data_IF_288360427926
#
_entry.id   IF_288360427926
#
_cell.length_a   1.000
_cell.length_b   1.000
_cell.length_c   1.000
_cell.angle_alpha   90.00
_cell.angle_beta   90.00
_cell.angle_gamma   90.00
#
_symmetry.space_group_name_H-M   'P 1'
#
loop_
_entity.id
_entity.type
_entity.pdbx_description
1 polymer ?
#
# COMPACT_ATOMS: atom_id res chain seq x y z
N UNK A 1 18.24 39.39 18.08
CA UNK A 1 16.95 40.59 17.95
C UNK A 1 15.64 39.70 17.04
N UNK A 2 14.83 40.51 17.63
CA UNK A 2 13.57 39.58 16.42
C UNK A 2 12.15 41.22 15.97
N UNK A 3 11.83 40.48 15.19
CA UNK A 3 11.01 41.29 14.09
C UNK A 3 9.66 41.33 14.90
N UNK A 4 9.33 42.08 15.74
CA UNK A 4 7.76 41.78 16.29
C UNK A 4 6.67 42.38 16.26
N UNK A 5 6.70 43.03 14.60
CA UNK A 5 5.66 44.40 14.26
C UNK A 5 4.12 43.01 13.96
N UNK A 6 3.21 44.22 14.21
CA UNK A 6 1.77 43.54 14.40
C UNK A 6 1.56 43.60 12.73
N UNK A 7 1.41 43.06 12.04
CA UNK A 7 1.02 43.10 10.27
C UNK A 7 2.39 42.44 9.35
N UNK A 8 1.97 42.64 7.83
CA UNK A 8 3.16 42.10 7.45
C UNK A 8 4.99 42.56 7.08
N UNK A 9 5.70 41.81 6.98
CA UNK A 9 6.97 42.04 6.56
C UNK A 9 7.20 41.81 4.79
N UNK A 10 7.50 43.24 4.21
CA UNK A 10 7.26 42.86 2.62
C UNK A 10 8.39 43.29 1.71
N UNK A 11 9.44 42.70 1.32
CA UNK A 11 10.78 43.02 0.06
C UNK A 11 9.59 43.82 -0.99
N UNK A 12 9.68 44.47 -1.42
CA UNK A 12 9.44 45.77 -2.50
C UNK A 12 10.18 46.35 -3.60
N UNK A 13 11.52 46.24 -3.21
CA UNK A 13 12.86 46.54 -3.36
C UNK A 13 13.25 46.65 -5.22
N UNK A 14 13.43 47.34 -5.53
CA UNK A 14 13.86 47.32 -7.18
C UNK A 14 15.21 47.18 -7.55
N UNK A 15 15.92 47.27 -6.65
CA UNK A 15 17.54 46.58 -6.44
C UNK A 15 17.60 45.08 -6.72
N UNK A 16 18.78 45.19 -7.47
CA UNK A 16 19.15 43.68 -7.88
C UNK A 16 19.86 42.92 -6.90
N UNK A 17 19.82 43.55 -5.58
CA UNK A 17 20.81 43.12 -4.63
C UNK A 17 19.41 41.43 -3.83
N UNK A 18 19.95 40.59 -3.08
CA UNK A 18 19.30 39.62 -2.14
C UNK A 18 19.03 40.13 -0.94
N UNK A 19 18.02 40.15 -0.54
CA UNK A 19 17.55 40.86 1.27
C UNK A 19 17.44 39.55 2.22
N UNK A 20 18.18 39.61 2.68
CA UNK A 20 18.53 38.64 3.81
C UNK A 20 18.39 39.15 5.72
N UNK A 21 16.99 38.66 6.04
CA UNK A 21 16.64 39.23 7.39
C UNK A 21 17.61 37.93 8.22
N UNK A 22 18.50 38.19 8.62
CA UNK A 22 18.94 36.97 10.21
C UNK A 22 18.62 36.67 10.99
N UNK A 23 17.56 37.78 11.57
CA UNK A 23 16.87 37.83 12.70
C UNK A 23 15.40 37.37 13.06
N UNK A 24 15.32 36.75 13.97
CA UNK A 24 13.75 36.09 14.16
C UNK A 24 12.62 37.00 13.95
N UNK A 25 11.75 36.20 12.59
CA UNK A 25 10.27 36.83 12.81
C UNK A 25 9.59 36.28 13.74
N UNK A 26 8.95 36.82 14.53
CA UNK A 26 8.36 36.82 15.71
C UNK A 26 6.98 36.51 15.87
N UNK A 27 6.18 35.98 16.73
CA UNK A 27 4.98 35.64 16.70
C UNK A 27 3.88 36.51 16.06
N UNK A 28 3.98 37.58 16.53
CA UNK A 28 3.02 38.62 16.17
C UNK A 28 2.80 39.17 14.81
N UNK A 29 3.67 38.70 13.72
CA UNK A 29 4.20 39.03 12.44
C UNK A 29 2.83 37.90 11.61
N UNK A 30 2.03 38.32 10.84
CA UNK A 30 0.79 37.92 10.28
C UNK A 30 1.14 37.18 8.63
N UNK A 31 2.58 38.05 8.39
CA UNK A 31 2.80 37.67 7.07
C UNK A 31 4.43 38.10 6.70
N UNK A 32 4.71 37.44 5.42
CA UNK A 32 6.15 38.05 4.91
C UNK A 32 6.01 37.82 3.21
N UNK A 33 6.40 39.00 2.95
CA UNK A 33 5.77 39.29 1.41
C UNK A 33 6.98 39.66 0.65
N UNK A 34 7.37 38.69 -0.44
CA UNK A 34 8.17 38.82 -1.48
C UNK A 34 7.17 39.39 -2.89
N UNK A 35 7.86 40.42 -3.21
CA UNK A 35 6.74 41.55 -4.45
C UNK A 35 7.96 42.33 -5.31
N UNK A 36 9.32 41.97 -5.18
CA UNK A 36 10.27 42.63 -5.60
C UNK A 36 10.46 41.69 -7.05
N UNK A 37 10.23 42.38 -8.43
CA UNK A 37 11.09 41.85 -9.25
C UNK A 37 12.08 41.04 -9.70
N UNK A 38 13.31 41.55 -8.58
CA UNK A 38 14.53 41.24 -9.01
C UNK A 38 15.35 41.02 -7.51
N UNK A 39 14.84 41.58 -6.39
CA UNK A 39 15.42 41.09 -4.81
C UNK A 39 15.14 39.89 -4.74
N UNK A 40 15.76 38.98 -4.67
CA UNK A 40 15.00 37.69 -3.18
C UNK A 40 15.46 38.20 -2.21
N UNK A 41 14.06 37.48 -1.17
CA UNK A 41 14.12 37.54 0.38
C UNK A 41 14.26 36.48 0.90
N UNK A 42 15.40 36.66 1.69
CA UNK A 42 15.59 35.16 2.43
C UNK A 42 15.75 35.75 4.12
N UNK A 43 14.91 34.74 4.96
CA UNK A 43 14.71 34.71 6.32
C UNK A 43 15.86 33.20 6.98
N UNK A 44 17.14 33.83 7.34
CA UNK A 44 18.28 33.10 7.86
C UNK A 44 18.00 32.95 9.42
N UNK A 45 16.87 33.83 9.99
CA UNK A 45 17.07 34.29 11.37
C UNK A 45 15.73 33.08 12.42
N UNK A 46 15.35 32.50 11.10
CA UNK A 46 13.94 31.81 11.40
C UNK A 46 12.50 32.43 11.66
N UNK A 47 11.27 31.75 11.98
CA UNK A 47 9.95 32.18 11.67
C UNK A 47 9.13 31.19 12.36
N UNK A 48 8.87 32.28 13.35
CA UNK A 48 7.73 31.89 14.25
C UNK A 48 6.17 32.43 13.90
N UNK A 49 5.31 31.15 13.72
CA UNK A 49 4.00 31.37 13.33
C UNK A 49 3.50 31.96 14.73
N UNK A 50 2.19 32.76 13.83
CA UNK A 50 1.29 33.12 14.68
C UNK A 50 0.02 32.52 15.10
N UNK A 51 -0.55 31.98 16.42
CA UNK A 51 -1.32 31.38 16.95
C UNK A 51 -2.85 31.61 15.42
N UNK A 52 -3.34 32.78 15.07
CA UNK A 52 -3.90 32.38 14.13
C UNK A 52 -3.74 32.22 12.72
N UNK A 53 -2.15 31.79 12.40
CA UNK A 53 -1.64 31.98 11.43
C UNK A 53 -0.51 33.08 10.55
N UNK A 54 0.36 32.52 9.93
CA UNK A 54 1.05 32.94 9.03
C UNK A 54 1.56 32.95 7.89
N UNK A 55 1.06 34.05 6.64
CA UNK A 55 1.59 34.00 5.27
C UNK A 55 2.30 34.26 4.87
N UNK A 56 3.50 33.16 4.27
CA UNK A 56 4.69 33.71 3.42
C UNK A 56 4.15 33.85 1.66
N UNK A 57 4.15 34.90 1.24
CA UNK A 57 4.06 35.19 0.10
C UNK A 57 4.96 35.82 -0.72
N UNK A 58 4.51 34.70 -2.10
CA UNK A 58 5.61 35.51 -3.58
C UNK A 58 4.55 36.18 -4.84
N UNK A 59 4.32 37.36 -4.55
CA UNK A 59 3.82 37.95 -5.51
C UNK A 59 4.21 38.46 -7.03
N UNK A 60 5.48 37.67 -6.91
CA UNK A 60 6.34 38.03 -8.27
C UNK A 60 6.06 37.58 -9.68
N UNK A 61 4.69 37.98 -10.42
CA UNK A 61 4.23 37.38 -11.54
C UNK A 61 5.23 37.18 -12.02
N UNK A 62 5.95 38.00 -13.13
CA UNK A 62 7.11 37.90 -13.74
C UNK A 62 8.46 38.47 -13.49
N UNK A 63 9.11 38.35 -12.44
CA UNK A 63 10.32 38.38 -11.86
C UNK A 63 10.97 36.99 -12.07
N UNK A 64 12.21 37.08 -11.61
CA UNK A 64 13.01 36.19 -10.99
C UNK A 64 13.44 36.07 -9.38
N UNK A 65 12.80 36.62 -8.61
CA UNK A 65 13.39 36.68 -7.38
C UNK A 65 11.58 35.68 -6.34
N UNK A 66 12.73 34.69 -5.31
CA UNK A 66 12.36 34.20 -4.36
C UNK A 66 12.03 34.40 -3.07
N UNK A 67 11.39 33.75 -2.22
CA UNK A 67 10.63 33.83 -0.89
C UNK A 67 11.69 32.52 0.19
N UNK A 68 12.86 32.84 0.26
CA UNK A 68 13.61 31.31 1.24
C UNK A 68 13.62 31.62 2.48
N UNK A 69 13.05 30.41 3.50
CA UNK A 69 13.00 30.30 4.90
C UNK A 69 14.08 29.52 5.26
N UNK A 70 15.25 29.97 5.50
CA UNK A 70 16.19 28.89 6.06
C UNK A 70 16.25 28.54 7.49
N UNK A 71 15.92 29.62 8.25
CA UNK A 71 16.30 29.43 9.37
C UNK A 71 15.37 28.64 10.55
N UNK A 72 14.26 27.77 9.98
CA UNK A 72 13.35 26.96 10.22
C UNK A 72 12.44 27.66 10.40
N UNK A 73 10.49 27.18 10.70
CA UNK A 73 9.70 27.55 11.44
C UNK A 73 9.23 26.76 12.79
N UNK A 74 8.72 27.67 13.57
CA UNK A 74 7.82 27.54 14.91
C UNK A 74 7.06 27.86 14.77
N UNK A 75 6.56 28.32 16.08
CA UNK A 75 5.10 28.54 16.76
C UNK A 75 3.77 27.70 16.75
N UNK A 76 2.63 28.73 17.14
CA UNK A 76 1.93 27.98 17.21
C UNK A 76 0.79 28.57 16.03
N UNK A 77 0.28 27.77 15.18
CA UNK A 77 -0.81 27.90 14.10
C UNK A 77 -0.62 27.69 13.03
N UNK A 78 -1.41 28.14 11.65
CA UNK A 78 -0.68 27.64 10.51
C UNK A 78 -0.11 28.49 9.81
N UNK A 79 0.79 27.53 8.97
CA UNK A 79 1.95 28.17 7.62
C UNK A 79 1.01 28.04 6.54
N UNK A 80 0.67 29.25 6.05
CA UNK A 80 0.15 29.60 4.41
C UNK A 80 1.20 30.07 3.57
N UNK A 81 1.01 29.19 2.59
CA UNK A 81 2.49 29.65 1.45
C UNK A 81 1.44 30.15 0.13
N UNK A 82 1.78 31.30 0.01
CA UNK A 82 0.84 31.72 -1.27
C UNK A 82 1.79 31.94 -2.48
N UNK A 83 2.47 30.94 -2.83
CA UNK A 83 3.30 30.86 -4.30
C UNK A 83 2.34 31.69 -5.56
N UNK A 84 1.91 33.24 -5.35
CA UNK A 84 1.66 33.82 -6.65
C UNK A 84 2.09 34.10 -8.02
N UNK A 85 3.68 33.32 -7.93
CA UNK A 85 4.58 33.81 -8.80
C UNK A 85 4.12 32.31 -10.47
N UNK A 86 4.97 32.23 -11.04
CA UNK A 86 4.92 30.93 -11.90
C UNK A 86 6.92 30.99 -11.75
N UNK A 87 7.51 31.14 -10.86
CA UNK A 87 8.47 30.88 -10.58
C UNK A 87 8.90 29.53 -9.84
N UNK A 88 9.58 28.60 -10.36
CA UNK A 88 9.86 27.31 -10.24
C UNK A 88 10.94 27.66 -8.34
N UNK A 89 9.73 26.88 -7.77
CA UNK A 89 10.26 27.07 -6.17
C UNK A 89 10.18 28.29 -5.70
N UNK A 90 9.63 28.94 -6.31
CA UNK A 90 9.43 30.19 -5.78
C UNK A 90 8.83 31.18 -4.01
N UNK A 91 8.40 29.85 -3.32
CA UNK A 91 8.81 29.51 -1.96
C UNK A 91 9.55 28.51 -1.64
N UNK A 92 10.20 28.73 -1.26
CA UNK A 92 11.55 27.71 -0.60
C UNK A 92 11.43 27.33 0.92
N UNK A 93 10.99 26.11 1.89
CA UNK A 93 11.53 26.27 3.20
C UNK A 93 12.73 25.19 3.05
N UNK A 94 13.82 25.46 3.41
CA UNK A 94 15.10 24.76 2.98
C UNK A 94 15.95 24.24 4.91
N UNK A 95 17.09 23.50 4.92
CA UNK A 95 18.14 23.72 5.86
C UNK A 95 17.57 23.64 7.32
N UNK A 96 16.86 24.26 7.68
CA UNK A 96 16.45 23.95 9.55
C UNK A 96 14.70 23.67 9.33
N UNK A 97 14.44 22.43 10.15
CA UNK A 97 12.80 21.94 10.38
C UNK A 97 11.69 23.12 10.16
N UNK A 98 10.95 22.60 9.66
CA UNK A 98 9.45 23.18 9.69
C UNK A 98 8.63 22.51 10.67
N UNK A 99 8.52 23.06 11.76
CA UNK A 99 8.07 22.23 12.74
C UNK A 99 6.61 23.28 14.07
N UNK A 100 6.17 24.01 13.41
CA UNK A 100 5.05 24.94 13.42
C UNK A 100 3.72 23.32 14.03
N UNK A 101 3.39 24.03 15.32
CA UNK A 101 2.09 23.42 16.07
C UNK A 101 0.59 23.82 15.10
N UNK A 102 0.67 22.95 13.86
CA UNK A 102 -0.64 23.63 13.38
C UNK A 102 -0.29 22.96 11.75
N UNK A 103 -1.22 23.02 10.76
CA UNK A 103 -0.96 22.87 9.19
C UNK A 103 -0.16 23.94 8.24
N UNK A 104 0.28 23.32 7.15
CA UNK A 104 1.20 23.76 6.47
C UNK A 104 -0.03 23.67 5.39
N UNK A 105 0.04 24.90 4.70
CA UNK A 105 -1.14 24.93 3.57
C UNK A 105 -0.56 25.73 2.26
N UNK A 106 -0.16 25.06 1.13
CA UNK A 106 -0.26 26.03 -0.25
C UNK A 106 -1.40 26.42 -0.66
N UNK A 107 -1.79 27.58 -1.04
CA UNK A 107 -2.56 28.74 -1.65
C UNK A 107 -2.60 29.56 -2.65
N UNK A 108 -1.33 29.56 -3.02
CA UNK A 108 -0.74 30.15 -3.91
C UNK A 108 -1.82 30.02 -5.44
N UNK A 109 -1.77 31.16 -6.27
CA UNK A 109 -2.39 31.32 -7.85
C UNK A 109 -1.55 31.42 -8.66
N UNK A 110 -0.23 31.58 -8.57
CA UNK A 110 0.70 31.39 -9.67
C UNK A 110 0.89 29.82 -10.16
N UNK A 111 1.88 29.58 -11.28
CA UNK A 111 1.86 28.31 -11.95
C UNK A 111 3.20 28.18 -10.98
N UNK A 112 4.30 28.63 -10.10
CA UNK A 112 5.64 27.69 -9.61
C UNK A 112 5.26 27.06 -8.58
N UNK A 113 6.49 26.54 -8.38
CA UNK A 113 6.62 25.21 -7.24
C UNK A 113 6.59 25.75 -6.08
N UNK A 114 5.92 25.53 -5.27
CA UNK A 114 6.21 25.75 -3.73
C UNK A 114 6.78 24.37 -2.89
N UNK A 115 8.54 25.02 -2.76
CA UNK A 115 9.44 23.44 -2.42
C UNK A 115 9.51 24.04 -0.92
N UNK A 116 9.50 22.44 -0.23
CA UNK A 116 9.85 21.78 1.16
C UNK A 116 10.93 21.51 0.99
N UNK A 117 12.12 21.70 0.88
CA UNK A 117 13.22 20.69 1.59
C UNK A 117 13.76 20.30 2.86
N UNK A 118 13.34 21.27 3.64
CA UNK A 118 13.74 20.87 4.77
C UNK A 118 12.90 19.83 5.49
N UNK A 119 12.88 19.29 6.72
CA UNK A 119 12.29 18.29 7.35
C UNK A 119 11.41 18.65 7.67
N UNK A 120 10.17 18.40 8.05
CA UNK A 120 9.11 18.23 8.65
C UNK A 120 8.71 17.97 10.26
N UNK A 121 8.92 18.35 11.23
CA UNK A 121 8.95 17.85 12.70
C UNK A 121 7.27 17.68 12.95
N UNK A 122 7.46 16.71 14.00
CA UNK A 122 6.60 16.20 14.88
C UNK A 122 5.46 16.85 15.42
N UNK A 123 5.08 18.35 15.15
CA UNK A 123 4.30 19.20 15.69
C UNK A 123 3.29 19.48 14.62
N UNK A 124 3.63 19.26 13.46
CA UNK A 124 2.94 19.80 11.93
C UNK A 124 1.77 18.72 12.03
N UNK A 125 0.49 19.16 11.94
CA UNK A 125 -0.69 18.03 12.02
C UNK A 125 -1.39 18.08 10.44
N UNK A 126 -1.01 18.30 9.75
CA UNK A 126 -1.12 18.52 8.23
C UNK A 126 -0.48 19.70 7.31
N UNK A 127 -0.16 18.93 6.22
CA UNK A 127 0.05 19.52 5.05
C UNK A 127 -1.24 19.40 3.93
N UNK A 128 -1.68 20.66 2.89
CA UNK A 128 -2.80 20.63 2.32
C UNK A 128 -2.09 21.04 1.21
N UNK A 129 -2.32 20.77 0.32
CA UNK A 129 -2.39 21.15 -1.21
C UNK A 129 -3.52 21.98 -1.94
N UNK A 130 -4.13 23.11 -1.46
CA UNK A 130 -5.49 23.87 -1.93
C UNK A 130 -5.12 24.50 -3.46
N UNK A 131 -4.63 25.17 -3.34
CA UNK A 131 -4.08 25.53 -5.20
C UNK A 131 -4.33 24.82 -6.05
N UNK A 132 -5.16 25.83 -6.95
CA UNK A 132 -5.10 25.75 -8.65
C UNK A 132 -4.17 25.17 -9.57
N UNK A 133 -3.03 25.56 -9.18
CA UNK A 133 -1.98 25.64 -10.21
C UNK A 133 -0.70 26.00 -9.84
N UNK A 134 -0.31 26.17 -8.14
CA UNK A 134 0.85 26.07 -8.07
C UNK A 134 1.24 24.83 -7.24
N UNK A 135 2.30 23.86 -7.75
CA UNK A 135 2.13 22.50 -6.91
C UNK A 135 3.04 23.01 -5.52
N UNK A 136 2.90 21.69 -4.20
CA UNK A 136 3.56 21.53 -3.13
C UNK A 136 4.59 20.16 -3.57
N UNK A 137 5.94 20.71 -3.01
CA UNK A 137 6.71 19.58 -3.49
C UNK A 137 7.18 19.24 -1.78
N UNK A 138 7.14 18.53 -1.13
CA UNK A 138 8.16 18.25 0.03
C UNK A 138 9.22 17.05 -0.19
N UNK A 139 10.33 17.82 -0.47
CA UNK A 139 11.66 17.19 -0.56
C UNK A 139 12.07 16.51 0.68
N UNK A 140 11.93 17.41 1.89
CA UNK A 140 12.63 17.18 3.19
C UNK A 140 11.96 15.81 4.12
N UNK A 141 11.96 15.06 4.85
CA UNK A 141 11.58 14.00 5.43
C UNK A 141 10.18 14.30 6.28
N UNK A 142 9.30 13.87 6.46
CA UNK A 142 8.21 14.17 7.26
C UNK A 142 7.71 13.14 8.08
N UNK A 143 8.10 13.75 9.61
CA UNK A 143 8.04 12.98 10.51
C UNK A 143 6.11 13.46 11.43
N UNK A 144 5.87 12.05 11.24
CA UNK A 144 4.46 11.46 11.96
C UNK A 144 3.92 12.09 13.06
N UNK A 145 3.38 13.42 13.47
CA UNK A 145 2.70 13.60 15.18
C UNK A 145 2.05 12.18 15.38
N UNK A 146 2.51 12.01 16.95
CA UNK A 146 2.40 11.03 17.97
C UNK A 146 0.38 10.97 17.60
N UNK A 147 -0.54 11.93 17.33
CA UNK A 147 -1.59 11.65 17.09
C UNK A 147 -2.06 11.78 15.81
N UNK A 148 -1.56 11.64 15.22
CA UNK A 148 -1.80 11.87 13.71
C UNK A 148 -1.28 12.34 12.52
N UNK A 149 -0.68 12.68 11.24
CA UNK A 149 -0.75 13.66 10.51
C UNK A 149 -1.15 13.81 9.41
N UNK A 150 -2.22 14.77 8.53
CA UNK A 150 -2.80 14.35 7.65
C UNK A 150 -2.24 15.29 6.48
N UNK A 151 -1.99 14.59 5.19
CA UNK A 151 -1.90 14.98 3.97
C UNK A 151 -2.76 15.15 2.58
N UNK A 152 -3.55 16.70 2.45
CA UNK A 152 -4.75 16.45 2.47
C UNK A 152 -4.06 16.95 0.58
N UNK A 153 -4.96 16.74 -0.36
CA UNK A 153 -5.21 17.48 -1.81
C UNK A 153 -6.85 17.65 -2.20
N UNK A 154 -6.92 19.27 -1.21
CA UNK A 154 -8.25 19.92 -1.84
C UNK A 154 -8.52 20.53 -3.19
N UNK A 155 -7.47 20.38 -4.26
CA UNK A 155 -7.73 20.79 -5.48
C UNK A 155 -8.69 20.11 -6.29
N UNK A 156 -10.22 20.21 -6.26
CA UNK A 156 -11.35 20.08 -6.34
C UNK A 156 -11.63 19.67 -7.92
N UNK A 157 -10.52 20.51 -8.89
CA UNK A 157 -10.64 21.09 -10.45
C UNK A 157 -9.26 21.72 -11.06
N UNK A 158 -8.47 22.26 -9.90
CA UNK A 158 -7.00 22.42 -10.84
C UNK A 158 -5.94 21.06 -11.36
N UNK A 159 -4.93 21.70 -11.41
CA UNK A 159 -3.69 20.75 -12.14
C UNK A 159 -2.50 20.08 -10.58
N UNK A 160 -2.87 20.86 -9.98
CA UNK A 160 -1.62 20.98 -8.50
C UNK A 160 -1.78 19.89 -7.74
N UNK A 161 -0.67 18.83 -7.96
CA UNK A 161 -0.29 17.52 -6.81
C UNK A 161 0.57 17.94 -5.74
N UNK A 162 0.46 17.16 -4.54
CA UNK A 162 0.86 17.15 -3.51
C UNK A 162 1.88 15.92 -3.58
N UNK A 163 3.26 16.34 -3.80
CA UNK A 163 4.07 15.26 -3.87
C UNK A 163 5.00 15.05 -2.83
N UNK A 164 5.42 14.01 -2.04
CA UNK A 164 6.54 13.97 -0.88
C UNK A 164 7.39 12.88 -1.35
N UNK A 165 8.74 13.20 -1.07
CA UNK A 165 9.51 12.17 -1.63
C UNK A 165 10.42 12.12 -0.60
N UNK A 166 10.87 12.78 0.67
CA UNK A 166 12.03 12.94 1.71
C UNK A 166 11.42 11.60 2.50
N UNK A 167 10.50 10.74 2.36
CA UNK A 167 10.10 9.52 3.00
C UNK A 167 9.15 9.96 4.75
N UNK A 168 8.74 9.08 4.56
CA UNK A 168 8.10 9.52 5.99
C UNK A 168 7.97 8.62 7.44
N UNK A 169 7.77 9.36 8.36
CA UNK A 169 8.68 8.61 9.77
C UNK A 169 7.69 8.65 10.88
N UNK A 170 7.79 8.49 12.02
CA UNK A 170 7.42 9.29 13.22
C UNK A 170 6.51 7.89 13.81
N UNK A 171 5.31 8.78 14.72
CA UNK A 171 5.08 7.68 15.90
C UNK A 171 3.70 7.47 15.61
N UNK A 172 3.13 8.16 14.64
CA UNK A 172 1.49 8.42 14.77
C UNK A 172 1.04 7.71 13.10
N UNK A 173 -0.30 8.05 13.12
CA UNK A 173 -1.38 7.59 11.86
C UNK A 173 -0.71 8.77 10.81
N UNK A 174 -0.48 8.22 9.65
CA UNK A 174 -0.33 8.86 8.47
C UNK A 174 -1.75 8.49 7.52
N UNK A 175 -2.34 10.21 7.01
CA UNK A 175 -3.73 10.27 6.44
C UNK A 175 -3.75 10.18 5.33
N UNK A 176 -4.26 10.13 4.42
CA UNK A 176 -4.32 10.34 3.01
C UNK A 176 -5.13 10.75 2.23
N UNK A 177 -5.64 12.33 2.43
CA UNK A 177 -6.85 12.44 1.81
C UNK A 177 -6.95 13.35 0.75
N UNK A 178 -7.13 12.69 -0.45
CA UNK A 178 -7.01 12.96 -2.12
C UNK A 178 -8.30 13.69 -2.38
N UNK A 179 -9.32 14.79 -2.15
CA UNK A 179 -10.09 14.99 -1.91
C UNK A 179 -9.56 16.01 -3.53
N UNK A 180 -9.58 15.74 -4.46
CA UNK A 180 -9.51 16.03 -5.85
C UNK A 180 -9.70 14.80 -6.70
N UNK A 181 -10.05 15.34 -8.01
CA UNK A 181 -10.26 14.71 -9.16
C UNK A 181 -9.08 14.27 -9.77
N UNK A 182 -7.89 15.03 -9.25
CA UNK A 182 -6.55 14.77 -9.99
C UNK A 182 -5.57 13.33 -9.89
N UNK A 183 -5.28 12.64 -10.71
CA UNK A 183 -4.94 11.39 -10.68
C UNK A 183 -3.18 11.44 -10.12
N UNK A 184 -3.17 10.62 -9.05
CA UNK A 184 -1.93 10.56 -8.34
C UNK A 184 -1.63 11.99 -7.60
N UNK A 185 -2.99 12.85 -7.07
CA UNK A 185 -3.36 14.22 -6.34
C UNK A 185 -2.43 14.28 -4.88
N UNK A 186 -2.58 12.66 -4.50
CA UNK A 186 -1.14 12.94 -3.95
C UNK A 186 -0.27 11.67 -3.83
N UNK A 187 1.19 12.27 -3.85
CA UNK A 187 1.72 10.84 -4.59
C UNK A 187 3.06 11.14 -2.98
N UNK A 188 3.61 10.00 -2.77
CA UNK A 188 4.33 9.20 -1.92
C UNK A 188 5.12 8.54 -2.49
N UNK A 189 6.84 9.41 -3.00
CA UNK A 189 7.51 8.54 -3.55
C UNK A 189 9.26 8.66 -3.38
N UNK A 190 10.02 8.10 -3.90
CA UNK A 190 11.35 8.46 -3.40
C UNK A 190 11.75 7.03 -2.36
N UNK A 191 11.39 8.07 -1.05
CA UNK A 191 11.71 7.13 0.21
C UNK A 191 10.77 6.31 0.70
N UNK A 192 10.49 5.40 1.29
CA UNK A 192 9.96 4.68 1.83
C UNK A 192 8.86 5.80 2.80
N UNK A 193 7.65 4.95 3.25
CA UNK A 193 6.89 5.65 4.01
C UNK A 193 6.66 4.24 5.12
N UNK A 194 7.37 5.10 6.25
CA UNK A 194 7.98 4.10 7.36
C UNK A 194 7.55 4.34 9.07
N UNK A 195 6.44 5.44 8.95
CA UNK A 195 5.77 5.71 9.84
C UNK A 195 5.19 4.39 11.06
N UNK A 196 5.62 4.44 12.13
CA UNK A 196 4.47 3.66 13.22
C UNK A 196 2.76 3.65 13.60
N UNK A 197 2.71 2.32 13.20
CA UNK A 197 1.26 2.71 12.96
C UNK A 197 0.79 2.43 11.85
N UNK A 198 -0.71 3.71 11.53
CA UNK A 198 -1.36 2.95 9.99
C UNK A 198 -0.88 3.97 8.76
N UNK A 199 -1.17 3.96 7.81
CA UNK A 199 -1.17 4.78 6.75
C UNK A 199 -3.17 4.23 6.25
N UNK A 200 -3.98 5.61 5.77
CA UNK A 200 -4.95 5.08 5.56
C UNK A 200 -5.40 6.17 4.48
N UNK A 201 -6.04 5.84 3.51
CA UNK A 201 -6.62 6.98 2.48
C UNK A 201 -8.21 6.88 2.69
N UNK A 202 -8.64 8.11 2.84
CA UNK A 202 -9.67 8.59 3.20
C UNK A 202 -10.72 9.86 2.27
N UNK A 203 -9.77 10.10 1.22
CA UNK A 203 -10.34 11.45 0.66
C UNK A 203 -11.68 11.17 0.14
N UNK A 204 -11.96 12.03 -1.10
CA UNK A 204 -13.67 12.24 -0.90
C UNK A 204 -13.60 12.58 -2.69
N UNK A 205 -12.36 12.84 -2.78
CA UNK A 205 -12.25 13.15 -4.88
C UNK A 205 -11.92 12.08 -5.05
N UNK A 206 -12.14 11.95 -6.71
CA UNK A 206 -12.17 10.51 -7.52
C UNK A 206 -10.77 10.47 -8.15
N UNK A 207 -9.77 10.87 -8.24
CA UNK A 207 -8.43 11.16 -7.91
C UNK A 207 -8.15 9.86 -7.14
N UNK A 208 -6.68 9.22 -7.68
CA UNK A 208 -6.31 8.00 -6.54
C UNK A 208 -4.54 8.81 -5.83
N UNK A 209 -4.77 8.12 -5.14
CA UNK A 209 -3.17 8.45 -4.11
C UNK A 209 -2.34 7.31 -4.26
N UNK A 210 -1.44 8.05 -4.87
CA UNK A 210 -0.30 6.79 -5.06
C UNK A 210 0.94 6.87 -4.16
N UNK A 211 1.21 5.44 -3.75
CA UNK A 211 2.74 5.54 -3.09
C UNK A 211 3.61 4.49 -3.51
N UNK A 212 4.93 5.02 -4.39
CA UNK A 212 5.80 4.68 -5.14
C UNK A 212 6.95 4.68 -4.25
N UNK A 213 7.11 5.50 -3.37
CA UNK A 213 8.52 4.86 -2.62
C UNK A 213 7.98 3.34 -1.55
N UNK A 214 7.58 2.98 -1.40
CA UNK A 214 6.87 1.92 -1.17
C UNK A 214 6.36 1.87 0.65
N UNK A 215 6.27 0.84 0.98
CA UNK A 215 5.65 0.77 3.11
C UNK A 215 7.03 -0.35 3.59
N UNK A 216 7.05 0.70 4.39
CA UNK A 216 8.02 -0.06 5.22
C UNK A 216 7.72 -1.11 6.62
N UNK A 217 8.58 -1.59 7.20
CA UNK A 217 8.21 -2.22 8.49
C UNK A 217 8.14 -1.88 9.39
N UNK A 218 7.87 -0.42 9.81
CA UNK A 218 7.06 -0.14 11.08
C UNK A 218 5.54 0.38 10.94
N UNK A 219 4.86 0.22 10.02
CA UNK A 219 3.57 0.16 9.14
C UNK A 219 2.76 -0.94 9.62
N UNK A 220 2.05 -1.11 10.48
CA UNK A 220 1.24 -2.20 11.16
C UNK A 220 0.02 -2.18 9.80
N UNK A 221 -0.71 -1.63 9.05
CA UNK A 221 -1.89 -1.67 8.44
C UNK A 221 -1.79 -0.18 7.65
N UNK A 222 -2.19 -0.61 6.49
CA UNK A 222 -2.68 -0.33 5.30
C UNK A 222 -4.33 0.00 4.73
N UNK A 223 -4.82 0.94 5.00
CA UNK A 223 -6.25 1.05 5.04
C UNK A 223 -6.97 1.93 4.20
N UNK A 224 -7.45 1.54 3.21
CA UNK A 224 -8.50 2.34 2.29
C UNK A 224 -9.91 2.20 2.67
N UNK A 225 -9.90 3.50 2.77
CA UNK A 225 -11.51 3.85 3.15
C UNK A 225 -11.96 4.92 2.71
N UNK A 226 -11.77 5.71 1.39
CA UNK A 226 -12.28 6.19 0.60
C UNK A 226 -13.65 5.70 0.00
N UNK A 227 -14.78 6.53 -0.51
CA UNK A 227 -15.66 5.75 -1.48
C UNK A 227 -15.31 6.04 -3.10
N UNK A 228 -14.41 6.95 -3.29
CA UNK A 228 -14.14 7.55 -4.39
C UNK A 228 -12.43 7.60 -4.72
N UNK A 229 -11.66 7.76 -4.14
CA UNK A 229 -10.25 8.31 -4.03
C UNK A 229 -9.74 6.54 -3.95
N UNK A 230 -9.26 5.81 -4.91
CA UNK A 230 -8.70 4.70 -5.18
C UNK A 230 -7.04 5.11 -4.19
N UNK A 231 -6.56 3.85 -3.41
CA UNK A 231 -4.90 3.74 -3.33
C UNK A 231 -4.42 3.09 -3.74
N UNK A 232 -3.31 3.38 -4.95
CA UNK A 232 -2.01 2.39 -5.20
C UNK A 232 -1.08 2.26 -5.04
N UNK A 233 -0.47 1.50 -4.15
CA UNK A 233 1.29 1.09 -3.83
C UNK A 233 1.86 0.25 -5.13
N UNK A 234 3.24 1.09 -5.76
CA UNK A 234 4.08 0.49 -6.96
C UNK A 234 4.91 0.45 -5.97
N UNK A 235 5.55 1.21 -4.80
CA UNK A 235 7.14 0.12 -4.03
C UNK A 235 6.02 -0.52 -3.52
N UNK A 236 7.37 -1.86 -3.26
CA UNK A 236 7.39 -2.57 -2.38
C UNK A 236 6.54 -2.70 -0.53
N UNK A 237 5.46 -3.38 -0.92
CA UNK A 237 5.04 -3.69 0.86
C UNK A 237 6.30 -4.52 1.90
N UNK A 238 6.93 -4.08 2.66
CA UNK A 238 7.84 -4.70 3.88
C UNK A 238 6.90 -5.28 4.96
N UNK A 239 7.19 -6.43 5.15
CA UNK A 239 6.27 -6.39 6.36
C UNK A 239 6.91 -6.23 7.58
N UNK A 240 5.74 -5.59 8.66
CA UNK A 240 6.05 -5.33 10.04
C UNK A 240 6.13 -7.03 10.34
N UNK A 241 7.12 -7.07 10.98
CA UNK A 241 7.39 -8.48 12.15
C UNK A 241 6.44 -9.13 12.37
N UNK A 242 5.29 -8.71 13.31
CA UNK A 242 4.27 -9.23 13.61
C UNK A 242 3.06 -9.14 12.92
N UNK A 243 3.41 -9.00 11.37
CA UNK A 243 2.57 -8.85 10.42
C UNK A 243 1.66 -7.68 9.89
N UNK A 244 1.39 -7.45 8.65
CA UNK A 244 1.08 -6.26 8.11
C UNK A 244 -0.54 -6.45 7.79
N UNK A 245 -1.31 -5.84 7.81
CA UNK A 245 -2.41 -5.64 7.52
C UNK A 245 -3.04 -4.84 5.92
N UNK A 246 -3.57 -5.38 5.34
CA UNK A 246 -4.20 -4.23 4.05
C UNK A 246 -5.77 -4.85 4.18
N UNK A 247 -6.33 -3.53 4.00
CA UNK A 247 -7.84 -3.31 4.76
C UNK A 247 -8.41 -2.58 2.98
N UNK A 248 -9.53 -3.17 2.84
CA UNK A 248 -10.54 -2.25 2.25
C UNK A 248 -11.87 -2.04 2.87
N UNK A 249 -11.47 -1.05 3.71
CA UNK A 249 -12.33 -1.14 4.26
C UNK A 249 -14.18 0.00 3.75
N UNK A 250 -13.86 0.63 2.57
CA UNK A 250 -14.74 1.15 1.50
C UNK A 250 -16.07 0.00 1.29
N UNK A 251 -17.06 0.16 2.14
CA UNK A 251 -18.36 -0.46 2.56
C UNK A 251 -19.53 -0.41 0.77
N UNK A 252 -19.10 0.79 0.41
CA UNK A 252 -20.39 1.20 -0.61
C UNK A 252 -19.80 1.86 -1.81
N UNK A 253 -18.26 2.37 -1.80
CA UNK A 253 -17.93 2.93 -3.14
C UNK A 253 -17.11 2.32 -3.84
N UNK A 254 -16.28 2.89 -4.63
CA UNK A 254 -15.63 2.33 -5.79
C UNK A 254 -13.98 2.09 -5.85
N UNK A 255 -13.45 2.25 -5.03
CA UNK A 255 -12.17 2.96 -4.19
C UNK A 255 -11.74 1.27 -4.32
N UNK A 256 -10.05 0.91 -4.97
CA UNK A 256 -9.64 -0.28 -4.83
C UNK A 256 -8.24 0.14 -3.96
N UNK A 257 -7.88 -1.40 -3.22
CA UNK A 257 -6.10 -0.89 -2.54
C UNK A 257 -5.87 -1.83 -3.49
N UNK A 258 -5.12 -1.04 -4.47
CA UNK A 258 -4.23 -1.59 -5.19
C UNK A 258 -2.65 -1.51 -4.70
N UNK A 259 -1.91 -2.96 -5.12
CA UNK A 259 -0.43 -3.00 -4.82
C UNK A 259 0.21 -3.93 -5.72
N UNK A 260 1.02 -3.37 -6.40
CA UNK A 260 1.72 -3.66 -7.78
C UNK A 260 2.85 -3.55 -7.65
N UNK A 261 3.60 -3.54 -6.28
CA UNK A 261 5.15 -3.49 -5.83
C UNK A 261 5.38 -4.56 -5.53
N UNK A 262 4.48 -5.58 -4.87
CA UNK A 262 4.75 -6.81 -4.29
C UNK A 262 4.72 -6.50 -2.64
N UNK A 263 5.45 -8.06 -2.26
CA UNK A 263 5.61 -7.72 -1.04
C UNK A 263 6.85 -8.54 -0.62
N UNK A 264 7.55 -8.11 0.64
CA UNK A 264 8.71 -8.45 1.36
C UNK A 264 9.31 -8.59 2.76
N UNK A 265 10.18 -8.95 3.17
CA UNK A 265 10.26 -8.72 4.59
C UNK A 265 9.99 -9.97 5.24
N UNK A 266 10.01 -10.12 6.80
CA UNK A 266 9.37 -11.01 7.37
C UNK A 266 8.62 -10.34 7.91
N UNK A 267 7.24 -11.60 8.28
CA UNK A 267 6.19 -11.34 8.98
C UNK A 267 4.73 -11.29 7.62
N UNK A 268 3.56 -11.75 8.71
CA UNK A 268 2.38 -11.99 7.68
C UNK A 268 2.06 -10.94 6.97
N UNK A 269 1.45 -11.12 5.93
CA UNK A 269 0.25 -10.53 4.86
C UNK A 269 -1.20 -10.77 5.42
N UNK A 270 -1.94 -9.81 5.56
CA UNK A 270 -3.18 -10.43 6.12
C UNK A 270 -3.90 -8.95 5.12
N UNK A 271 -5.21 -9.60 4.63
CA UNK A 271 -5.64 -9.44 3.40
C UNK A 271 -7.33 -9.04 3.96
N UNK A 272 -7.69 -7.20 4.04
CA UNK A 272 -9.04 -7.78 4.78
C UNK A 272 -9.92 -6.58 3.83
N UNK A 273 -10.30 -7.32 2.85
CA UNK A 273 -11.24 -6.99 1.98
C UNK A 273 -13.11 -7.26 2.86
N UNK A 274 -12.96 -5.51 3.58
CA UNK A 274 -14.19 -5.25 3.89
C UNK A 274 -15.40 -4.97 3.23
N UNK A 275 -15.15 -4.53 2.04
CA UNK A 275 -15.63 -4.37 1.12
C UNK A 275 -16.86 -4.58 0.10
N UNK A 276 -17.82 -4.61 -0.54
CA UNK A 276 -18.72 -5.30 -1.62
C UNK A 276 -17.74 -5.39 -2.99
N UNK A 277 -16.96 -4.54 -2.94
CA UNK A 277 -15.79 -4.43 -4.00
C UNK A 277 -15.56 -5.36 -4.73
N UNK A 278 -15.82 -6.04 -5.73
CA UNK A 278 -14.81 -6.83 -6.45
C UNK A 278 -13.71 -6.96 -6.37
N UNK A 279 -12.26 -7.68 -6.14
CA UNK A 279 -11.18 -7.15 -6.35
C UNK A 279 -10.69 -5.97 -5.58
N UNK A 280 -11.25 -5.58 -4.46
CA UNK A 280 -11.64 -4.24 -3.97
C UNK A 280 -10.12 -4.37 -3.07
N UNK A 281 -9.56 -5.48 -2.82
CA UNK A 281 -8.06 -5.63 -2.88
C UNK A 281 -7.16 -6.35 -3.83
N UNK A 282 -6.14 -6.06 -4.48
CA UNK A 282 -5.74 -6.62 -5.73
C UNK A 282 -3.74 -6.16 -5.58
N UNK A 283 -3.58 -7.58 -5.39
CA UNK A 283 -1.86 -7.29 -5.38
C UNK A 283 -1.80 -8.20 -7.02
N UNK A 284 -0.96 -6.95 -7.66
CA UNK A 284 -0.54 -7.42 -9.19
C UNK A 284 0.92 -6.69 -9.74
N UNK A 285 1.16 -7.83 -10.89
CA UNK A 285 2.87 -7.07 -10.95
C UNK A 285 3.82 -8.37 -10.99
N UNK A 286 4.17 -7.83 -9.80
CA UNK A 286 5.31 -8.44 -8.73
C UNK A 286 4.74 -9.36 -7.33
N UNK A 287 5.33 -10.25 -6.99
CA UNK A 287 5.19 -11.40 -6.33
C UNK A 287 4.88 -10.88 -4.77
N UNK A 288 3.95 -12.04 -4.44
CA UNK A 288 3.81 -11.44 -2.81
C UNK A 288 4.55 -12.39 -2.71
N UNK A 289 6.19 -12.06 -1.68
CA UNK A 289 6.77 -12.74 -1.25
C UNK A 289 7.38 -12.14 0.01
N UNK A 290 6.60 -12.54 0.75
CA UNK A 290 7.18 -12.02 2.23
C UNK A 290 7.44 -13.46 3.09
N UNK A 291 7.96 -13.48 4.25
CA UNK A 291 8.31 -14.68 4.74
C UNK A 291 7.11 -14.75 6.21
N UNK A 292 6.34 -15.91 5.75
CA UNK A 292 5.61 -16.27 7.06
C UNK A 292 4.17 -16.74 6.08
N UNK A 293 2.98 -16.42 6.23
CA UNK A 293 1.57 -16.56 6.04
C UNK A 293 1.05 -15.32 4.94
N UNK A 294 0.16 -15.57 3.81
CA UNK A 294 -0.93 -14.71 3.83
C UNK A 294 -2.16 -15.00 4.18
N UNK A 295 -3.27 -14.43 4.44
CA UNK A 295 -4.09 -14.74 5.19
C UNK A 295 -5.27 -13.84 4.71
N UNK A 296 -6.28 -14.26 3.78
CA UNK A 296 -8.03 -13.43 3.76
C UNK A 296 -8.55 -13.54 4.76
N UNK A 297 -9.01 -12.20 5.58
CA UNK A 297 -10.06 -12.37 6.41
C UNK A 297 -10.70 -11.40 6.45
N UNK A 298 -11.13 -10.71 5.06
CA UNK A 298 -12.22 -9.84 4.89
C UNK A 298 -13.49 -10.02 5.73
N UNK A 299 -14.38 -9.07 5.95
CA UNK A 299 -15.38 -9.26 6.16
C UNK A 299 -16.53 -9.00 4.92
N UNK A 300 -16.32 -8.52 3.94
CA UNK A 300 -16.96 -8.00 2.86
C UNK A 300 -17.24 -9.19 2.42
N UNK A 301 -18.39 -9.02 0.91
CA UNK A 301 -18.55 -9.96 -0.12
C UNK A 301 -17.33 -9.60 -1.29
N UNK A 302 -16.74 -8.53 -1.43
CA UNK A 302 -15.99 -8.01 -2.40
C UNK A 302 -14.41 -9.29 -2.57
N UNK A 303 -14.70 -10.10 -3.54
CA UNK A 303 -13.33 -11.49 -3.48
C UNK A 303 -11.83 -10.14 -3.30
N UNK A 304 -10.95 -10.90 -2.85
CA UNK A 304 -9.34 -10.32 -2.70
C UNK A 304 -8.81 -11.18 -4.16
N UNK A 305 -7.96 -10.13 -4.82
CA UNK A 305 -7.12 -10.84 -5.98
C UNK A 305 -5.67 -10.87 -5.79
N UNK A 306 -4.97 -11.91 -5.89
CA UNK A 306 -3.60 -11.98 -6.01
C UNK A 306 -3.23 -12.37 -7.67
N UNK A 307 -2.70 -11.35 -8.32
CA UNK A 307 -2.46 -11.73 -9.66
C UNK A 307 -1.05 -11.49 -9.76
N UNK A 308 -0.29 -11.23 -9.29
CA UNK A 308 1.28 -10.79 -9.19
C UNK A 308 2.14 -12.50 -8.99
N UNK A 309 1.15 -13.14 -8.10
CA UNK A 309 1.79 -14.47 -8.08
C UNK A 309 2.27 -15.13 -6.55
N UNK A 310 2.42 -16.05 -6.19
CA UNK A 310 3.04 -16.01 -4.62
C UNK A 310 4.30 -17.01 -5.32
N UNK A 311 5.25 -16.39 -4.18
CA UNK A 311 6.82 -16.73 -3.89
C UNK A 311 7.25 -17.81 -3.20
N UNK A 312 8.62 -18.43 -3.36
CA UNK A 312 8.64 -19.01 -2.35
C UNK A 312 9.21 -19.12 -0.67
N UNK A 313 8.82 -17.47 -0.47
CA UNK A 313 9.35 -17.51 1.19
C UNK A 313 7.96 -17.25 1.78
N UNK A 314 6.94 -17.48 0.96
CA UNK A 314 5.61 -17.74 1.48
C UNK A 314 5.39 -19.37 2.12
N UNK A 315 5.04 -19.85 2.76
CA UNK A 315 4.72 -20.88 3.86
C UNK A 315 3.94 -21.10 3.86
N UNK A 316 2.49 -20.44 3.54
CA UNK A 316 1.43 -20.45 3.62
C UNK A 316 0.36 -19.63 3.51
N UNK A 317 -0.72 -19.78 2.82
CA UNK A 317 -1.57 -19.12 2.07
C UNK A 317 -3.17 -19.75 2.59
N UNK A 318 -3.64 -18.45 3.33
CA UNK A 318 -5.36 -18.84 4.44
C UNK A 318 -5.85 -18.11 3.64
N UNK A 319 -7.29 -18.68 3.24
CA UNK A 319 -8.71 -18.23 3.10
C UNK A 319 -9.36 -18.43 4.32
N UNK A 320 -9.94 -17.55 5.25
CA UNK A 320 -10.21 -17.71 6.54
C UNK A 320 -11.64 -16.65 6.50
N UNK A 321 -11.68 -16.34 5.70
CA UNK A 321 -12.70 -14.88 5.82
C UNK A 321 -14.45 -15.97 5.56
N UNK A 322 -15.43 -15.37 5.84
CA UNK A 322 -16.55 -16.06 6.25
C UNK A 322 -17.74 -15.72 4.99
N UNK A 323 -16.93 -14.41 4.08
CA UNK A 323 -17.95 -13.73 2.89
C UNK A 323 -17.02 -13.26 1.74
N UNK A 324 -15.79 -12.80 1.71
CA UNK A 324 -14.77 -12.72 0.79
C UNK A 324 -13.81 -13.44 0.00
N UNK A 325 -13.93 -14.11 -0.83
CA UNK A 325 -13.09 -15.24 -1.31
C UNK A 325 -11.99 -14.78 -1.30
N UNK A 326 -10.60 -15.61 -1.87
CA UNK A 326 -9.55 -14.64 -2.18
C UNK A 326 -9.33 -15.84 -3.75
N UNK A 327 -9.00 -15.29 -4.56
CA UNK A 327 -8.58 -15.54 -6.04
C UNK A 327 -6.77 -15.57 -6.24
N UNK A 328 -6.62 -16.34 -6.61
CA UNK A 328 -5.29 -16.28 -7.53
C UNK A 328 -5.08 -16.62 -8.82
N UNK A 329 -4.74 -15.67 -9.49
CA UNK A 329 -4.74 -15.96 -10.78
C UNK A 329 -3.13 -16.08 -11.43
N UNK A 330 -2.35 -15.34 -10.34
CA UNK A 330 -0.90 -15.45 -10.82
C UNK A 330 -0.60 -16.91 -10.09
N UNK A 331 0.67 -17.41 -10.50
CA UNK A 331 1.24 -18.62 -10.11
C UNK A 331 1.72 -18.88 -8.80
N UNK A 332 1.35 -20.02 -8.05
CA UNK A 332 2.41 -20.42 -6.51
C UNK A 332 3.59 -20.97 -6.96
N UNK A 333 4.97 -20.36 -6.32
CA UNK A 333 5.66 -21.34 -6.52
C UNK A 333 6.26 -21.58 -5.20
N UNK A 334 5.51 -22.89 -4.80
CA UNK A 334 5.77 -23.71 -3.54
C UNK A 334 7.38 -23.82 -3.38
N UNK A 335 7.74 -23.13 -1.71
CA UNK A 335 8.70 -23.48 -1.00
C UNK A 335 9.72 -24.78 -1.15
N UNK A 336 11.07 -25.00 -0.51
CA UNK A 336 11.49 -26.05 -0.80
C UNK A 336 11.05 -27.04 -0.01
N UNK A 337 10.59 -26.88 1.41
CA UNK A 337 9.68 -28.01 2.41
C UNK A 337 8.52 -27.94 1.57
N UNK A 338 7.30 -27.12 2.12
CA UNK A 338 6.33 -27.50 1.72
C UNK A 338 4.97 -25.69 1.51
N UNK A 339 4.36 -25.75 0.69
CA UNK A 339 3.20 -24.51 0.74
C UNK A 339 2.21 -25.28 1.21
N UNK A 340 1.69 -24.38 2.32
CA UNK A 340 0.02 -25.44 2.47
C UNK A 340 -1.14 -24.14 1.97
N UNK A 341 -2.28 -24.56 1.31
CA UNK A 341 -3.36 -23.69 1.22
C UNK A 341 -4.38 -24.37 1.90
N UNK A 342 -5.03 -22.71 2.77
CA UNK A 342 -6.12 -23.50 3.56
C UNK A 342 -7.38 -23.04 3.26
N UNK A 343 -8.72 -23.69 3.70
CA UNK A 343 -9.10 -22.36 3.51
C UNK A 343 -10.03 -23.09 5.10
N UNK A 344 -9.88 -22.11 5.92
CA UNK A 344 -10.14 -22.13 7.40
C UNK A 344 -11.63 -21.56 7.65
N UNK A 345 -12.22 -21.35 6.95
CA UNK A 345 -13.58 -20.43 7.13
C UNK A 345 -14.66 -21.83 7.33
N UNK A 346 -14.67 -22.38 8.57
CA UNK A 346 -15.88 -23.58 8.47
C UNK A 346 -17.24 -23.37 8.52
N UNK A 347 -17.56 -22.51 8.26
CA UNK A 347 -18.98 -22.72 8.16
C UNK A 347 -19.85 -21.04 7.02
N UNK A 348 -18.77 -20.70 6.32
CA UNK A 348 -18.58 -19.59 5.55
C UNK A 348 -19.17 -20.11 3.90
N UNK A 349 -19.37 -19.28 3.11
CA UNK A 349 -19.65 -19.13 1.87
C UNK A 349 -17.63 -18.60 0.55
N UNK A 350 -16.49 -18.37 1.25
CA UNK A 350 -15.58 -17.73 0.75
C UNK A 350 -14.62 -19.23 0.30
N UNK A 351 -14.06 -19.53 -1.20
CA UNK A 351 -13.20 -20.24 -1.52
C UNK A 351 -11.80 -19.89 -1.88
N UNK A 352 -11.17 -20.50 -2.01
CA UNK A 352 -9.54 -20.63 -1.89
C UNK A 352 -9.45 -21.14 -3.51
N UNK A 353 -9.38 -19.93 -4.68
CA UNK A 353 -9.55 -20.36 -5.74
C UNK A 353 -8.06 -19.70 -6.15
N UNK A 354 -7.24 -20.98 -6.83
CA UNK A 354 -5.94 -20.77 -7.36
C UNK A 354 -6.15 -21.21 -9.65
N UNK A 355 -5.71 -20.33 -10.25
CA UNK A 355 -5.35 -20.86 -11.40
C UNK A 355 -4.33 -20.43 -12.47
N UNK A 356 -3.56 -19.58 -11.21
CA UNK A 356 -2.32 -19.35 -12.21
C UNK A 356 -1.20 -20.77 -12.29
N UNK A 357 -1.84 -21.75 -11.68
CA UNK A 357 -0.89 -22.89 -11.56
C UNK A 357 0.09 -23.08 -10.49
N UNK A 358 0.97 -24.22 -10.19
CA UNK A 358 1.57 -24.55 -9.07
C UNK A 358 3.00 -25.00 -9.64
N UNK A 359 4.21 -24.37 -9.64
CA UNK A 359 5.54 -24.61 -9.55
C UNK A 359 6.47 -24.62 -8.37
N UNK A 360 7.85 -25.36 -8.41
CA UNK A 360 8.42 -25.11 -7.14
C UNK A 360 8.89 -26.61 -6.71
N UNK A 361 9.83 -26.28 -5.90
CA UNK A 361 10.83 -27.66 -5.31
C UNK A 361 10.11 -28.82 -3.92
N UNK A 362 9.02 -28.15 -3.53
CA UNK A 362 8.27 -28.65 -2.32
C UNK A 362 6.95 -29.38 -2.52
N UNK A 363 6.45 -29.63 -1.65
CA UNK A 363 5.23 -30.32 -1.41
C UNK A 363 4.41 -28.74 -1.47
N UNK A 364 3.12 -29.98 -2.48
CA UNK A 364 2.00 -28.69 -2.02
C UNK A 364 1.22 -29.45 -0.89
N UNK A 365 0.71 -28.84 0.29
CA UNK A 365 -0.46 -29.14 1.15
C UNK A 365 -1.77 -28.62 0.80
N UNK A 366 -2.71 -29.00 0.80
CA UNK A 366 -4.10 -28.60 0.91
C UNK A 366 -4.99 -28.74 1.73
N UNK A 367 -5.45 -27.87 2.61
CA UNK A 367 -6.08 -27.93 3.93
C UNK A 367 -7.82 -27.27 3.82
N UNK A 368 -8.55 -28.02 3.11
CA UNK A 368 -9.86 -27.63 2.95
C UNK A 368 -10.30 -28.03 4.80
N UNK A 369 -10.37 -26.89 5.55
CA UNK A 369 -10.99 -27.22 7.03
C UNK A 369 -12.32 -26.40 7.28
N UNK A 370 -12.83 -26.14 6.00
CA UNK A 370 -14.22 -26.00 5.30
C UNK A 370 -15.40 -26.92 5.72
N UNK A 371 -16.56 -26.73 5.09
CA UNK A 371 -18.03 -27.69 4.99
C UNK A 371 -17.73 -27.10 3.46
N UNK A 372 -17.24 -26.30 2.64
CA UNK A 372 -17.64 -25.92 1.41
C UNK A 372 -17.31 -27.01 0.28
N UNK A 373 -17.80 -27.54 -0.48
CA UNK A 373 -17.59 -27.97 -1.58
C UNK A 373 -16.86 -27.37 -2.14
N UNK A 374 -15.30 -28.27 -2.79
CA UNK A 374 -14.44 -27.56 -3.59
C UNK A 374 -14.25 -26.21 -2.92
N UNK A 375 -13.52 -25.78 -1.79
CA UNK A 375 -13.39 -24.97 -0.80
C UNK A 375 -12.29 -24.56 -1.14
N UNK A 376 -11.08 -25.84 -1.37
CA UNK A 376 -10.31 -25.06 -2.33
C UNK A 376 -10.53 -25.86 -3.76
N UNK A 377 -9.98 -24.84 -4.52
CA UNK A 377 -10.08 -25.34 -6.19
C UNK A 377 -8.84 -24.73 -6.88
N UNK A 378 -8.06 -26.05 -7.48
CA UNK A 378 -7.20 -25.55 -8.33
C UNK A 378 -7.21 -25.67 -9.85
N UNK A 379 -7.38 -24.97 -10.53
CA UNK A 379 -7.72 -24.68 -12.21
C UNK A 379 -7.18 -24.36 -13.28
N UNK A 380 -7.19 -24.52 -14.46
CA UNK A 380 -6.85 -23.80 -15.42
C UNK A 380 -5.45 -24.40 -15.86
N UNK A 381 -4.50 -23.52 -15.23
CA UNK A 381 -3.22 -23.95 -15.25
C UNK A 381 -2.49 -25.01 -14.42
N UNK A 382 -1.98 -25.63 -15.16
CA UNK A 382 -1.11 -26.56 -14.20
C UNK A 382 -0.56 -27.16 -12.99
N UNK A 383 -0.69 -27.85 -12.20
CA UNK A 383 -0.35 -28.37 -10.81
C UNK A 383 1.28 -29.22 -11.10
N UNK A 384 1.82 -28.41 -10.99
CA UNK A 384 3.56 -28.95 -11.89
C UNK A 384 4.47 -28.80 -9.89
N UNK A 385 4.42 -28.42 -9.05
CA UNK A 385 5.41 -28.86 -8.12
C UNK A 385 5.99 -29.86 -8.27
N UNK A 386 7.72 -30.11 -8.06
CA UNK A 386 8.52 -31.32 -7.59
C UNK A 386 8.14 -31.51 -6.49
N UNK A 387 7.74 -32.84 -5.99
CA UNK A 387 7.62 -33.24 -4.75
C UNK A 387 5.78 -34.09 -4.49
N UNK A 388 5.15 -33.88 -3.32
CA UNK A 388 3.61 -34.34 -3.66
C UNK A 388 2.80 -33.46 -3.49
N UNK A 389 1.54 -33.75 -3.40
CA UNK A 389 0.37 -32.69 -3.32
C UNK A 389 -0.12 -33.78 -2.55
N UNK A 390 -0.63 -33.00 -1.28
CA UNK A 390 -1.35 -33.57 -0.12
C UNK A 390 -2.69 -33.01 0.07
N UNK A 391 -3.89 -33.92 0.35
CA UNK A 391 -4.89 -33.12 0.94
C UNK A 391 -4.56 -33.45 2.21
N UNK A 392 -4.83 -32.46 3.44
CA UNK A 392 -5.14 -33.15 4.95
C UNK A 392 -6.21 -32.08 5.81
N UNK A 393 -6.78 -31.83 4.91
CA UNK A 393 -7.88 -31.02 5.48
C UNK A 393 -9.04 -31.48 6.79
N UNK A 394 -9.53 -30.61 7.80
CA UNK A 394 -10.18 -31.30 8.79
C UNK A 394 -11.03 -30.74 8.46
N UNK A 395 -12.29 -30.71 7.67
CA UNK A 395 -13.53 -30.16 7.41
C UNK A 395 -14.21 -30.97 6.54
N UNK A 396 -15.54 -31.09 6.16
CA UNK A 396 -16.18 -31.74 5.58
C UNK A 396 -16.34 -31.10 3.71
N UNK A 397 -15.90 -30.59 3.46
CA UNK A 397 -15.41 -29.97 1.93
C UNK A 397 -14.80 -30.79 1.33
N UNK A 398 -15.17 -30.91 0.48
CA UNK A 398 -13.81 -31.59 -0.61
C UNK A 398 -12.78 -30.59 -1.36
N UNK A 399 -11.27 -31.26 -1.74
CA UNK A 399 -10.66 -29.94 -2.46
C UNK A 399 -10.96 -30.61 -4.17
N UNK A 400 -10.41 -29.48 -4.36
CA UNK A 400 -10.77 -29.70 -6.24
C UNK A 400 -9.64 -29.48 -6.85
N UNK A 401 -9.16 -30.52 -7.79
CA UNK A 401 -7.75 -30.00 -9.05
C UNK A 401 -8.37 -30.31 -10.15
N UNK A 402 -9.07 -29.24 -10.76
CA UNK A 402 -9.44 -29.60 -12.15
C UNK A 402 -8.17 -29.04 -13.50
N UNK A 403 -7.48 -28.37 -12.92
CA UNK A 403 -5.98 -28.25 -13.61
C UNK A 403 -5.59 -29.73 -13.77
N UNK A 404 -4.34 -29.84 -14.68
CA UNK A 404 -3.66 -30.96 -15.25
C UNK A 404 -2.52 -30.91 -14.14
N UNK A 405 -2.25 -32.21 -13.24
CA UNK A 405 -1.34 -32.65 -12.91
C UNK A 405 0.03 -32.96 -13.93
N UNK A 406 0.94 -32.11 -13.63
CA UNK A 406 2.39 -32.24 -14.31
C UNK A 406 2.99 -33.06 -14.14
N UNK A 407 4.37 -33.51 -14.80
CA UNK A 407 5.29 -34.96 -14.46
C UNK A 407 6.54 -34.43 -13.32
N UNK A 408 6.61 -33.28 -12.39
CA UNK A 408 7.21 -33.16 -11.92
C UNK A 408 6.60 -33.73 -10.46
N UNK A 409 5.42 -34.03 -10.07
CA UNK A 409 4.32 -34.58 -9.07
C UNK A 409 4.99 -35.87 -8.93
N UNK A 410 5.37 -36.51 -7.81
CA UNK A 410 6.16 -37.45 -7.37
C UNK A 410 4.90 -38.50 -6.43
N UNK A 411 4.36 -38.09 -6.11
CA UNK A 411 2.90 -38.38 -5.30
C UNK A 411 1.60 -37.51 -5.08
N UNK A 412 0.80 -37.95 -4.51
CA UNK A 412 -0.66 -37.45 -4.79
C UNK A 412 -1.67 -37.94 -3.47
N UNK A 413 -1.60 -37.88 -2.29
CA UNK A 413 -1.71 -38.04 -1.38
C UNK A 413 -2.94 -37.70 -0.67
N UNK A 414 -3.78 -38.58 -0.58
CA UNK A 414 -5.48 -38.29 0.44
C UNK A 414 -5.16 -38.68 1.15
N UNK A 415 -5.19 -37.43 2.86
CA UNK A 415 -4.56 -37.71 4.08
C UNK A 415 -5.95 -37.32 4.88
N UNK A 416 -6.91 -36.98 4.26
CA UNK A 416 -7.72 -36.37 5.27
C UNK A 416 -9.06 -37.15 5.46
N UNK A 417 -9.60 -37.42 6.74
CA UNK A 417 -10.47 -38.29 7.67
C UNK A 417 -11.77 -37.65 6.72
N UNK A 418 -11.95 -36.17 6.79
CA UNK A 418 -13.27 -35.97 6.46
C UNK A 418 -13.68 -35.13 4.67
N UNK A 419 -12.16 -34.79 4.49
CA UNK A 419 -12.12 -33.96 2.95
C UNK A 419 -11.85 -34.37 1.98
N UNK A 420 -12.54 -35.04 0.79
CA UNK A 420 -12.49 -35.55 0.10
C UNK A 420 -11.57 -35.22 -1.04
N UNK A 421 -10.58 -35.68 -1.95
CA UNK A 421 -10.11 -35.00 -2.80
C UNK A 421 -10.35 -35.65 -4.33
N UNK A 422 -10.41 -34.37 -5.07
CA UNK A 422 -11.43 -34.76 -6.48
C UNK A 422 -9.92 -34.44 -7.60
N UNK A 423 -10.20 -35.14 -8.41
CA UNK A 423 -9.01 -34.94 -9.49
C UNK A 423 -10.05 -34.66 -10.95
N UNK A 424 -9.79 -34.28 -11.51
CA UNK A 424 -10.54 -34.39 -12.65
C UNK A 424 -9.86 -33.59 -13.87
N UNK A 425 -8.89 -33.25 -13.50
CA UNK A 425 -7.89 -32.71 -14.22
C UNK A 425 -6.64 -34.11 -14.98
N UNK A 426 -6.59 -33.37 -15.96
CA UNK A 426 -5.19 -34.96 -16.54
C UNK A 426 -3.95 -34.88 -15.61
N UNK A 427 -3.96 -36.56 -15.10
CA UNK A 427 -2.24 -37.07 -14.61
C UNK A 427 -1.20 -36.79 -15.79
N UNK A 428 -0.47 -36.40 -15.74
CA UNK A 428 0.87 -36.83 -16.38
C UNK A 428 2.01 -37.39 -15.23
N UNK A 429 2.16 -38.65 -15.70
CA UNK A 429 2.90 -39.47 -14.73
C UNK A 429 5.07 -38.92 -14.72
N UNK A 430 5.31 -38.73 -13.76
CA UNK A 430 6.54 -38.28 -13.77
C UNK A 430 7.03 -40.22 -14.28
N UNK A 431 8.50 -39.50 -14.85
CA UNK A 431 9.48 -40.51 -15.03
C UNK A 431 9.92 -41.66 -14.41
N UNK A 432 10.13 -41.36 -12.83
CA UNK A 432 10.30 -42.11 -11.70
C UNK A 432 9.14 -42.74 -11.62
N UNK A 433 8.19 -42.53 -11.93
CA UNK A 433 6.61 -42.89 -11.70
C UNK A 433 5.69 -41.68 -10.29
N UNK A 434 4.37 -42.04 -10.47
CA UNK A 434 3.52 -41.25 -9.48
C UNK A 434 2.86 -42.07 -9.20
N UNK A 435 3.28 -42.12 -7.51
CA UNK A 435 2.06 -42.62 -6.77
C UNK A 435 0.27 -41.47 -5.87
N UNK A 436 -0.66 -42.61 -6.19
CA UNK A 436 -1.65 -41.92 -5.48
C UNK A 436 -2.18 -43.03 -4.29
N UNK A 437 -1.82 -42.20 -3.42
CA UNK A 437 -2.25 -42.99 -2.17
C UNK A 437 -3.74 -42.20 -1.42
N UNK A 438 -4.68 -43.19 -0.72
CA UNK A 438 -5.45 -43.10 -0.09
C UNK A 438 -5.27 -43.46 1.12
N UNK A 439 -4.58 -42.53 2.52
CA UNK A 439 -4.02 -42.78 3.76
C UNK A 439 -4.78 -42.94 4.54
N UNK A 440 -6.15 -42.23 5.02
CA UNK A 440 -6.63 -42.26 6.20
C UNK A 440 -7.63 -42.90 6.37
N UNK A 441 -8.29 -43.10 5.53
CA UNK A 441 -9.86 -44.07 5.60
C UNK A 441 -11.28 -44.04 5.26
N UNK A 442 -11.04 -42.46 6.03
CA UNK A 442 -11.97 -41.82 5.69
C UNK A 442 -12.58 -40.92 4.66
N UNK A 443 -11.96 -40.49 4.09
CA UNK A 443 -11.93 -39.81 2.44
C UNK A 443 -11.68 -40.63 1.36
N UNK A 444 -12.53 -40.25 0.05
CA UNK A 444 -12.06 -40.41 -0.76
C UNK A 444 -11.42 -39.64 -1.83
N UNK A 445 -10.40 -40.48 -2.38
CA UNK A 445 -9.17 -40.01 -3.48
C UNK A 445 -10.04 -40.55 -5.01
N UNK A 446 -10.94 -39.44 -5.40
CA UNK A 446 -11.45 -39.57 -6.90
C UNK A 446 -10.15 -38.99 -7.87
N UNK A 447 -9.83 -39.81 -8.87
CA UNK A 447 -9.13 -39.74 -10.12
C UNK A 447 -10.00 -39.94 -11.69
N UNK A 448 -10.82 -38.70 -11.98
CA UNK A 448 -11.37 -38.99 -13.15
C UNK A 448 -11.00 -38.68 -14.42
N UNK A 449 -10.02 -37.45 -14.41
CA UNK A 449 -8.73 -37.51 -15.53
C UNK A 449 -8.34 -38.38 -16.30
N UNK A 450 -7.50 -38.12 -17.42
CA UNK A 450 -7.07 -38.38 -18.05
C UNK A 450 -5.74 -39.20 -17.39
N UNK A 451 -5.21 -40.40 -17.39
CA UNK A 451 -3.16 -40.78 -17.33
C UNK A 451 -2.44 -40.65 -18.36
N UNK A 452 -1.48 -39.78 -18.52
CA UNK A 452 -0.34 -40.18 -19.42
C UNK A 452 1.01 -40.03 -19.04
N UNK A 453 1.97 -39.85 -19.94
CA UNK A 453 3.26 -40.48 -19.12
C UNK A 453 4.08 -41.37 -19.67
N UNK A 454 5.45 -41.47 -19.07
CA UNK A 454 5.65 -42.72 -19.67
C UNK A 454 6.55 -43.18 -18.08
N UNK A 455 6.12 -42.85 -16.81
CA UNK A 455 6.76 -43.73 -15.79
C UNK A 455 5.03 -44.95 -15.41
N UNK A 456 5.76 -45.40 -13.72
CA UNK A 456 4.62 -45.91 -13.61
C UNK A 456 3.94 -45.18 -12.91
N UNK A 457 2.44 -45.73 -12.36
CA UNK A 457 1.56 -44.97 -11.89
C UNK A 457 1.08 -46.08 -10.94
N UNK A 458 1.49 -46.02 -9.71
CA UNK A 458 1.42 -46.48 -8.68
C UNK A 458 -0.47 -46.16 -7.83
N UNK A 459 -1.13 -47.46 -7.54
CA UNK A 459 -2.31 -47.22 -6.60
C UNK A 459 -1.93 -47.81 -5.31
N UNK A 460 -2.13 -46.66 -4.31
CA UNK A 460 -2.00 -47.29 -2.96
C UNK A 460 -3.38 -47.26 -2.07
N UNK A 461 -4.69 -48.09 -1.94
CA UNK A 461 -5.21 -48.19 -1.39
C UNK A 461 -5.03 -48.56 0.17
N UNK A 462 -4.20 -47.50 1.50
CA UNK A 462 -4.82 -47.99 2.36
C UNK A 462 -5.86 -47.61 3.74
N UNK A 463 -6.64 -47.44 2.78
CA UNK A 463 -7.93 -47.08 2.92
C UNK A 463 -8.84 -48.08 3.18
N UNK A 464 -9.94 -47.77 4.21
CA UNK A 464 -10.70 -48.90 3.88
C UNK A 464 -12.22 -48.23 2.57
N UNK A 465 -11.79 -47.24 2.43
CA UNK A 465 -12.77 -46.41 1.22
C UNK A 465 -12.44 -46.67 -0.35
#
# INVERSE_FOLDING_TARGET
GSINNTGTVTNSGTGAGAETIGVVIGASVTGVTENSGTSALTLSGGLVVNATGTALTNSNASGSSLLTVSGGVTGAGNLILDNNSAIADGITLSTTDVNNSGTITNSGTGSGVTLISAGIGTNVTGITENSGTSTLTVSGPVAVNAAGTTLINSNASGSSLLTVSGGVTGAGNLILQNDSAIADGITLSGATVNNTGTVTNSGTGAGVTLISGGIGTNVTTVTENSGTSGLTISGPVAMNAAGTTLINSNASGSSLLTVSGGTTGAGNLILDNNSAIADGITLSTAAVNNTGTVTNSGTGTGATLISGGIGTNVTAVTENSTTSALDITGPITVNATATTLTNANASGSSLLTVSGGVTGSGNLILDNNSAIVDGITLSTTSVNNAGTITNSGTGAGATLISAGIGANVTGITENSTTSALNITGAITVNAGGTTLTNASGGSLLTASGGVTGTGNLILDNNSAT
#
